data_IF_466829133163
#
_entry.id   IF_466829133163
#
_cell.length_a   1.000
_cell.length_b   1.000
_cell.length_c   1.000
_cell.angle_alpha   90.00
_cell.angle_beta   90.00
_cell.angle_gamma   90.00
#
_symmetry.space_group_name_H-M   'P 1'
#
loop_
_entity.id
_entity.type
_entity.pdbx_description
1 polymer ?
#
# COMPACT_ATOMS: atom_id res chain seq x y z
N UNK A 1 8.91 -15.61 -2.23
CA UNK A 1 7.67 -15.47 -1.78
C UNK A 1 7.85 -15.28 -0.28
N UNK A 2 7.08 -14.45 0.13
CA UNK A 2 6.91 -14.21 2.26
C UNK A 2 6.62 -15.06 2.55
N UNK A 3 7.04 -15.40 4.05
CA UNK A 3 6.25 -16.16 4.92
C UNK A 3 5.31 -15.59 6.07
N UNK A 4 4.75 -15.79 5.75
CA UNK A 4 3.21 -15.22 6.44
C UNK A 4 2.50 -15.21 7.90
N UNK A 5 2.68 -14.93 8.45
CA UNK A 5 2.33 -15.27 10.19
C UNK A 5 1.04 -14.95 10.66
N UNK A 6 0.63 -13.76 9.98
CA UNK A 6 -0.68 -13.10 11.13
C UNK A 6 -1.08 -12.70 9.42
N UNK A 7 -2.79 -12.93 9.59
CA UNK A 7 -3.68 -11.85 8.62
C UNK A 7 -3.72 -10.84 9.89
N UNK A 8 -3.79 -9.46 8.78
CA UNK A 8 -4.01 -8.49 9.22
C UNK A 8 -5.39 -7.70 9.63
N UNK A 9 -6.00 -7.53 10.95
CA UNK A 9 -7.28 -7.48 11.20
C UNK A 9 -7.23 -5.88 11.06
N UNK A 10 -8.66 -6.01 9.89
CA UNK A 10 -9.16 -4.59 9.00
C UNK A 10 -10.07 -4.29 9.91
N UNK A 11 -10.57 -3.46 9.85
CA UNK A 11 -12.07 -2.69 10.13
C UNK A 11 -12.87 -3.11 8.67
N UNK A 12 -12.27 -3.54 7.82
CA UNK A 12 -12.89 -3.50 6.34
C UNK A 12 -13.14 -5.38 6.00
N UNK A 13 -13.26 -5.79 7.41
CA UNK A 13 -13.60 -7.52 7.24
C UNK A 13 -14.78 -7.64 6.31
N UNK A 14 -13.78 -8.36 5.12
CA UNK A 14 -14.69 -8.90 4.14
C UNK A 14 -13.96 -10.23 3.45
N UNK A 15 -14.78 -11.17 2.66
CA UNK A 15 -14.08 -11.93 2.36
C UNK A 15 -13.16 -11.88 0.92
N UNK A 16 -13.08 -10.55 0.51
CA UNK A 16 -12.46 -10.37 -0.88
C UNK A 16 -11.41 -9.32 -0.79
N UNK A 17 -10.90 -9.11 0.60
CA UNK A 17 -10.38 -8.20 1.16
C UNK A 17 -9.36 -8.56 2.02
N UNK A 18 -8.32 -8.85 1.50
CA UNK A 18 -7.01 -9.57 2.83
C UNK A 18 -5.96 -8.74 2.71
N UNK A 19 -5.55 -8.62 4.00
CA UNK A 19 -3.98 -8.27 4.16
C UNK A 19 -3.12 -9.28 4.85
N UNK A 20 -2.32 -9.67 4.77
CA UNK A 20 -0.98 -9.94 5.29
C UNK A 20 -0.24 -9.40 5.48
N UNK A 21 0.25 -9.72 6.84
CA UNK A 21 1.88 -8.71 7.31
C UNK A 21 2.75 -9.90 7.90
N UNK A 22 3.73 -9.79 7.65
CA UNK A 22 5.19 -10.25 8.19
C UNK A 22 5.48 -9.34 9.26
N UNK A 23 5.81 -9.97 10.62
CA UNK A 23 5.83 -9.54 12.08
C UNK A 23 6.84 -9.67 12.48
N UNK A 24 7.18 -10.76 11.64
CA UNK A 24 8.73 -11.30 12.52
C UNK A 24 10.39 -10.18 12.55
N UNK A 25 10.13 -9.46 12.32
CA UNK A 25 11.40 -8.34 12.39
C UNK A 25 10.52 -7.21 13.73
N UNK A 26 11.54 -5.96 13.28
CA UNK A 26 10.77 -4.70 13.54
C UNK A 26 9.92 -4.11 13.17
N UNK A 27 9.24 -3.16 13.51
CA UNK A 27 7.70 -2.54 12.88
C UNK A 27 8.36 -1.53 11.33
N UNK A 28 9.93 -1.58 11.88
CA UNK A 28 10.45 -0.20 10.37
C UNK A 28 10.11 -1.80 9.23
N UNK A 29 10.74 -2.77 9.25
CA UNK A 29 10.62 -3.63 8.13
C UNK A 29 9.45 -4.60 7.65
N UNK A 30 8.38 -3.84 8.61
CA UNK A 30 6.95 -5.05 8.36
C UNK A 30 6.94 -4.86 7.18
N UNK A 31 6.56 -6.02 6.53
CA UNK A 31 6.01 -6.15 4.65
C UNK A 31 5.19 -6.49 4.79
N UNK A 32 3.50 -6.04 3.71
CA UNK A 32 2.29 -6.28 3.74
C UNK A 32 2.47 -6.76 2.05
N UNK A 33 1.10 -7.37 2.22
CA UNK A 33 0.43 -7.83 1.35
C UNK A 33 -0.77 -7.68 0.93
N UNK A 34 -1.37 -6.84 0.48
CA UNK A 34 -2.87 -6.69 0.28
C UNK A 34 -3.50 -7.56 -0.63
N UNK A 35 -5.00 -7.82 -0.69
CA UNK A 35 -5.03 -8.83 -2.02
C UNK A 35 -6.62 -8.28 -2.36
N UNK A 36 -7.34 -8.11 -3.48
CA UNK A 36 -8.22 -7.55 -3.23
C UNK A 36 -8.73 -9.01 -4.53
N UNK A 37 -9.66 -9.53 -3.56
CA UNK A 37 -10.07 -11.40 -4.69
C UNK A 37 -9.16 -11.63 -4.23
N UNK A 38 -8.50 -12.83 -5.03
CA UNK A 38 -7.44 -13.40 -4.96
C UNK A 38 -5.99 -12.84 -5.92
N UNK A 39 -6.08 -11.37 -6.19
CA UNK A 39 -5.30 -10.64 -6.83
C UNK A 39 -4.27 -9.73 -5.92
N UNK A 40 -3.03 -9.90 -6.09
CA UNK A 40 -2.03 -9.54 -5.61
C UNK A 40 -2.01 -7.57 -5.65
N UNK A 41 -2.52 -7.15 -5.46
CA UNK A 41 -2.49 -5.16 -5.45
C UNK A 41 -1.24 -4.62 -4.78
N UNK A 42 -0.97 -4.86 -3.66
CA UNK A 42 -0.02 -3.73 -2.93
C UNK A 42 0.54 -4.47 -2.25
N UNK A 43 1.72 -4.30 -2.27
CA UNK A 43 2.78 -5.30 -1.86
C UNK A 43 4.20 -4.32 -1.50
N UNK A 44 4.67 -4.78 -0.33
CA UNK A 44 6.40 -3.86 0.48
C UNK A 44 5.70 -3.27 1.89
N UNK A 45 6.86 -2.33 2.02
CA UNK A 45 7.12 -1.42 3.57
C UNK A 45 5.92 0.00 3.36
N UNK A 46 5.50 -0.09 4.53
CA UNK A 46 4.67 1.16 4.75
C UNK A 46 5.20 2.48 3.81
N UNK A 47 6.38 2.68 3.73
CA UNK A 47 7.44 3.85 2.78
C UNK A 47 7.81 3.41 2.04
N UNK A 48 7.46 2.01 0.98
CA UNK A 48 8.24 1.48 -0.05
C UNK A 48 6.89 0.54 -0.52
N UNK A 49 5.28 1.13 -0.90
CA UNK A 49 4.75 0.15 -1.13
C UNK A 49 4.47 0.33 -2.73
N UNK A 50 4.50 -0.95 -3.71
CA UNK A 50 4.41 -1.15 -5.09
C UNK A 50 3.10 -1.74 -5.02
N UNK A 51 1.87 -0.77 -5.97
CA UNK A 51 0.83 -0.77 -6.42
C UNK A 51 0.62 -1.25 -7.68
N UNK A 52 0.20 -2.83 -8.31
CA UNK A 52 0.41 -3.51 -9.18
C UNK A 52 -0.76 -3.04 -10.36
N UNK A 53 -1.90 -2.61 -9.66
CA UNK A 53 -3.10 -2.39 -11.03
C UNK A 53 -4.23 -1.93 -10.08
N UNK A 54 -5.21 -0.60 -10.52
CA UNK A 54 -6.44 -0.54 -10.08
C UNK A 54 -7.84 -1.20 -10.29
N UNK A 55 -7.43 -2.38 -11.90
CA UNK A 55 -8.65 -3.10 -12.14
C UNK A 55 -10.01 -3.02 -12.24
N UNK A 56 -10.21 -2.67 -10.60
CA UNK A 56 -12.10 -2.59 -10.85
C UNK A 56 -12.24 -1.40 -9.65
N UNK A 57 -13.30 -1.09 -10.00
CA UNK A 57 -13.99 0.10 -8.90
C UNK A 57 -13.85 -0.60 -7.44
N UNK A 58 -13.85 -2.37 -6.89
CA UNK A 58 -14.07 -2.69 -5.96
C UNK A 58 -12.40 -2.51 -5.35
N UNK A 59 -12.00 -3.17 -6.62
CA UNK A 59 -10.33 -2.58 -6.63
C UNK A 59 -9.56 -1.75 -5.87
N UNK A 60 -10.53 -0.29 -6.01
CA UNK A 60 -10.00 1.17 -5.92
C UNK A 60 -10.42 1.54 -4.21
N UNK A 61 -11.65 0.53 -4.36
CA UNK A 61 -12.17 0.66 -2.99
C UNK A 61 -11.50 0.19 -2.47
N UNK A 62 -10.78 -0.83 -2.18
CA UNK A 62 -9.92 -2.10 -1.37
C UNK A 62 -8.63 -1.20 -1.21
N UNK A 63 -8.33 -0.54 -2.03
CA UNK A 63 -6.77 0.36 -2.09
C UNK A 63 -6.59 1.58 -0.75
N UNK A 64 -7.96 2.42 -1.14
CA UNK A 64 -8.54 3.31 -0.47
C UNK A 64 -8.75 2.76 1.34
N UNK A 65 -9.25 1.84 1.12
CA UNK A 65 -9.52 1.07 2.96
C UNK A 65 -7.39 0.65 3.08
N UNK A 66 -7.23 -0.04 2.59
CA UNK A 66 -5.88 -0.05 2.73
C UNK A 66 -4.75 1.33 3.42
N UNK A 67 -5.53 2.07 2.40
CA UNK A 67 -4.46 3.13 2.44
C UNK A 67 -4.90 4.50 3.69
N UNK A 68 -6.16 3.99 3.99
CA UNK A 68 -6.49 5.26 5.16
C UNK A 68 -6.33 4.02 6.33
N UNK A 69 -6.12 2.60 6.64
CA UNK A 69 -5.64 2.43 7.64
C UNK A 69 -4.53 2.40 7.94
N UNK A 70 -3.85 2.31 6.78
CA UNK A 70 -2.26 2.51 7.48
C UNK A 70 -1.68 4.04 7.51
N UNK A 71 -2.04 5.28 6.66
CA UNK A 71 -1.59 6.23 6.87
C UNK A 71 -1.76 7.05 8.05
N UNK A 72 -1.18 7.74 8.24
CA UNK A 72 -1.53 8.68 9.83
C UNK A 72 -2.41 9.29 9.16
N UNK A 73 -3.16 9.48 10.54
CA UNK A 73 -4.82 9.49 10.65
C UNK A 73 -4.59 11.24 10.52
N UNK A 74 -3.55 11.95 10.21
CA UNK A 74 -3.76 13.16 10.38
C UNK A 74 -3.39 13.55 8.28
N UNK A 75 -3.14 12.54 8.00
CA UNK A 75 -2.48 12.52 6.62
C UNK A 75 -3.50 12.44 5.69
N UNK A 76 -3.18 13.26 4.62
CA UNK A 76 -4.33 13.26 3.03
C UNK A 76 -3.58 12.67 2.17
N UNK A 77 -4.06 11.62 1.72
CA UNK A 77 -3.56 10.73 0.60
C UNK A 77 -4.39 10.47 -0.39
N UNK A 78 -3.72 11.70 -1.52
CA UNK A 78 -4.62 11.98 -2.67
C UNK A 78 -4.84 10.93 -3.51
N UNK A 79 -5.99 10.34 -4.08
CA UNK A 79 -5.90 8.99 -5.09
C UNK A 79 -5.28 9.17 -5.99
N UNK A 80 -4.62 10.48 -6.38
CA UNK A 80 -3.59 10.90 -7.47
C UNK A 80 -2.45 10.67 -7.44
N UNK A 81 -2.22 10.15 -6.35
CA UNK A 81 -0.83 9.71 -5.76
C UNK A 81 -0.33 8.54 -6.27
N UNK A 82 -1.97 7.66 -5.97
CA UNK A 82 -1.85 6.16 -5.94
C UNK A 82 -2.08 5.67 -7.32
N UNK A 83 -2.30 6.50 -8.40
CA UNK A 83 -2.14 6.43 -9.40
C UNK A 83 -1.30 6.96 -10.38
N UNK A 84 -0.33 7.72 -9.63
CA UNK A 84 0.89 7.48 -9.99
C UNK A 84 1.94 6.40 -10.24
N UNK A 85 1.44 5.85 -8.99
CA UNK A 85 2.33 4.78 -8.25
C UNK A 85 1.87 3.88 -9.43
N UNK A 86 0.75 3.43 -9.81
CA UNK A 86 0.13 2.27 -11.02
C UNK A 86 0.69 2.74 -12.25
N UNK A 87 0.46 3.75 -12.27
CA UNK A 87 1.17 4.04 -13.65
C UNK A 87 2.90 3.86 -13.81
N UNK A 88 3.36 4.28 -12.95
CA UNK A 88 5.09 3.95 -13.33
C UNK A 88 6.11 2.92 -12.25
N UNK A 89 6.42 1.92 -12.78
CA UNK A 89 6.86 0.77 -12.02
C UNK A 89 7.90 1.02 -11.00
N UNK A 90 8.37 1.97 -11.54
CA UNK A 90 9.37 2.57 -10.54
C UNK A 90 9.41 3.83 -9.45
N UNK A 91 7.78 4.28 -9.56
CA UNK A 91 7.23 4.75 -8.42
C UNK A 91 6.61 4.05 -6.71
N UNK A 92 7.02 4.53 -5.87
CA UNK A 92 7.11 3.61 -4.58
C UNK A 92 5.62 4.80 -3.90
N UNK A 93 4.50 3.94 -2.94
CA UNK A 93 3.64 5.20 -2.30
C UNK A 93 4.69 4.95 -0.78
N UNK A 94 4.98 6.24 -0.10
CA UNK A 94 5.57 6.62 1.08
C UNK A 94 4.36 6.60 2.00
N UNK A 95 3.45 6.06 3.22
CA UNK A 95 2.45 5.97 3.63
C UNK A 95 2.61 6.95 5.02
N UNK A 96 4.61 6.67 5.19
CA UNK A 96 4.68 7.58 6.69
C UNK A 96 4.96 8.61 6.86
N UNK A 97 5.81 9.52 5.85
CA UNK A 97 6.09 10.43 4.79
C UNK A 97 5.12 11.44 4.02
N UNK A 98 3.79 10.47 3.66
CA UNK A 98 2.63 11.17 2.58
C UNK A 98 3.09 11.52 1.01
N UNK A 99 4.67 10.88 0.28
CA UNK A 99 4.45 11.06 -0.83
C UNK A 99 4.80 10.06 -1.67
N UNK A 100 5.16 10.36 -2.95
CA UNK A 100 5.87 9.02 -4.40
C UNK A 100 7.33 9.46 -4.27
N UNK A 101 7.87 8.22 -4.23
CA UNK A 101 9.53 7.98 -4.52
C UNK A 101 9.65 7.81 -5.92
N UNK A 102 10.48 8.00 -6.42
CA UNK A 102 11.41 7.26 -7.72
C UNK A 102 12.31 6.67 -7.21
N UNK A 103 12.20 5.21 -6.85
CA UNK A 103 13.28 4.75 -6.37
C UNK A 103 14.73 4.13 -7.20
N UNK A 104 14.57 4.84 -8.39
CA UNK A 104 15.73 4.53 -9.05
C UNK A 104 16.55 5.95 -9.09
N UNK A 105 16.09 7.48 -8.72
CA UNK A 105 16.84 8.65 -8.17
C UNK A 105 16.81 8.49 -7.19
N UNK A 106 15.88 8.08 -6.04
CA UNK A 106 15.82 8.06 -4.85
C UNK A 106 15.35 9.72 -4.79
N UNK A 107 14.46 10.40 -5.28
CA UNK A 107 14.00 11.65 -5.09
C UNK A 107 12.20 11.39 -4.65
N UNK A 108 12.38 12.23 -4.03
CA UNK A 108 10.70 12.39 -3.67
C UNK A 108 10.03 13.41 -5.02
N UNK A 109 9.08 12.75 -5.56
CA UNK A 109 8.29 13.60 -7.33
C UNK A 109 6.99 13.79 -7.05
N UNK A 110 6.19 13.64 -5.67
CA UNK A 110 5.27 14.10 -4.85
C UNK A 110 4.80 14.15 -3.66
N UNK A 111 4.05 14.85 -3.07
CA UNK A 111 3.91 14.76 -1.86
C UNK A 111 2.25 14.99 -1.67
N UNK A 112 1.52 14.16 -0.87
CA UNK A 112 0.12 14.38 0.13
C UNK A 112 0.09 15.90 0.72
N UNK A 113 -1.01 15.82 1.66
CA UNK A 113 -1.49 17.66 2.44
C UNK A 113 -1.44 16.92 4.04
#
# INVERSE_FOLDING_TARGET
MLKWFNIEKSKHTTKNYTVWKDTNRDNVSTEYEMYSYNTLVITGTLDRLEITGLYSMTTRRHIRWFVDEHADARANIPFELVKMVVANKNYRLDLIHDCVWDITTGEIIAEGY
#
